data_IF_119513725932
#
_entry.id   IF_119513725932
#
_cell.length_a   1.000
_cell.length_b   1.000
_cell.length_c   1.000
_cell.angle_alpha   90.00
_cell.angle_beta   90.00
_cell.angle_gamma   90.00
#
_symmetry.space_group_name_H-M   'P 1'
#
loop_
_entity.id
_entity.type
_entity.pdbx_description
1 polymer ?
#
# COMPACT_ATOMS: atom_id res chain seq x y z
N UNK A 1 -11.32 -31.39 -5.43
CA UNK A 1 -10.47 -30.09 -5.32
C UNK A 1 -10.61 -28.63 -5.22
N UNK A 2 -11.44 -28.45 -5.57
CA UNK A 2 -12.61 -27.02 -5.11
C UNK A 2 -11.55 -26.30 -3.96
N UNK A 3 -11.50 -26.83 -3.00
CA UNK A 3 -10.64 -26.56 -1.54
C UNK A 3 -9.44 -25.76 -1.70
N UNK A 4 -8.55 -26.85 -2.42
CA UNK A 4 -7.38 -26.23 -3.01
C UNK A 4 -7.32 -24.94 -3.32
N UNK A 5 -7.90 -25.20 -4.63
CA UNK A 5 -8.04 -23.93 -5.59
C UNK A 5 -8.46 -22.16 -4.68
N UNK A 6 -9.57 -22.68 -3.95
CA UNK A 6 -10.18 -21.34 -3.37
C UNK A 6 -8.96 -21.03 -2.48
N UNK A 7 -8.13 -21.56 -1.39
CA UNK A 7 -7.08 -21.59 -0.33
C UNK A 7 -5.86 -20.56 -1.51
N UNK A 8 -5.55 -21.27 -2.46
CA UNK A 8 -4.26 -20.69 -3.23
C UNK A 8 -5.05 -19.47 -3.44
N UNK A 9 -6.05 -19.37 -4.58
CA UNK A 9 -6.45 -17.80 -4.57
C UNK A 9 -6.60 -16.89 -3.25
N UNK A 10 -6.94 -17.50 -2.70
CA UNK A 10 -7.22 -16.83 -1.27
C UNK A 10 -6.23 -16.00 -0.76
N UNK A 11 -4.75 -17.14 -0.49
CA UNK A 11 -3.75 -16.74 -0.47
C UNK A 11 -2.85 -15.61 -0.87
N UNK A 12 -3.03 -16.39 -2.09
CA UNK A 12 -2.64 -14.91 -3.44
C UNK A 12 -2.85 -13.41 -3.26
N UNK A 13 -4.51 -13.10 -2.96
CA UNK A 13 -4.91 -11.73 -3.00
C UNK A 13 -4.96 -11.69 -1.90
N UNK A 14 -4.97 -12.57 -0.62
CA UNK A 14 -4.03 -11.68 0.66
C UNK A 14 -3.13 -10.95 0.40
N UNK A 15 -2.20 -11.97 -0.36
CA UNK A 15 -0.64 -11.45 -0.23
C UNK A 15 -0.33 -9.84 -1.04
N UNK A 16 -1.45 -10.24 -2.02
CA UNK A 16 -1.12 -9.10 -3.15
C UNK A 16 -1.77 -7.55 -1.99
N UNK A 17 -2.69 -7.80 -1.39
CA UNK A 17 -3.20 -6.59 -0.44
C UNK A 17 -2.48 -6.18 0.57
N UNK A 18 -1.66 -7.12 1.04
CA UNK A 18 -0.73 -7.03 1.64
C UNK A 18 0.55 -6.15 1.07
N UNK A 19 1.05 -6.58 0.37
CA UNK A 19 2.10 -5.51 -0.70
C UNK A 19 1.69 -4.54 -1.09
N UNK A 20 0.40 -4.54 -1.53
CA UNK A 20 -0.21 -3.07 -2.31
C UNK A 20 0.01 -2.33 -0.80
N UNK A 21 -0.88 -2.82 0.09
CA UNK A 21 -0.67 -1.64 1.05
C UNK A 21 0.70 -1.15 1.84
N UNK A 22 1.63 -2.45 1.53
CA UNK A 22 2.71 -1.82 2.30
C UNK A 22 3.75 -1.09 1.26
N UNK A 23 3.92 -1.40 -0.09
CA UNK A 23 4.54 -0.24 -1.04
C UNK A 23 3.30 1.01 -0.53
N UNK A 24 2.53 1.08 -0.17
CA UNK A 24 1.87 2.41 -0.33
C UNK A 24 2.38 3.01 0.92
N UNK A 25 2.24 2.46 1.55
CA UNK A 25 3.00 2.90 3.23
C UNK A 25 4.44 3.73 3.20
N UNK A 26 5.67 2.75 2.34
CA UNK A 26 6.92 3.31 2.29
C UNK A 26 6.35 4.73 1.21
N UNK A 27 5.71 4.51 0.37
CA UNK A 27 5.67 5.77 -0.47
C UNK A 27 5.27 7.31 0.22
N UNK A 28 3.91 6.89 0.90
CA UNK A 28 3.61 7.91 1.51
C UNK A 28 4.72 8.92 2.54
N UNK A 29 5.31 7.93 3.01
CA UNK A 29 6.38 7.96 4.62
C UNK A 29 7.34 8.99 3.40
N UNK A 30 7.93 8.62 2.48
CA UNK A 30 9.12 9.17 1.66
C UNK A 30 8.61 10.20 1.01
N UNK A 31 7.16 10.71 1.02
CA UNK A 31 6.42 11.81 -0.11
C UNK A 31 6.48 13.04 1.92
N UNK A 32 6.41 12.47 2.79
CA UNK A 32 6.01 13.06 4.05
C UNK A 32 7.43 13.82 4.33
N UNK A 33 8.88 13.28 4.26
CA UNK A 33 10.17 13.38 4.52
C UNK A 33 10.21 14.38 3.47
N UNK A 34 9.46 14.11 2.04
CA UNK A 34 10.01 15.73 0.93
C UNK A 34 8.88 16.67 1.44
N UNK A 35 8.41 16.67 1.65
CA UNK A 35 7.35 17.58 2.33
C UNK A 35 8.11 18.46 3.62
N UNK A 36 8.70 18.13 4.61
CA UNK A 36 9.29 18.20 5.42
C UNK A 36 10.11 18.91 5.52
N UNK A 37 11.01 18.29 4.21
CA UNK A 37 12.44 19.41 3.52
C UNK A 37 12.11 20.59 3.16
N UNK A 38 10.83 20.60 2.65
CA UNK A 38 10.33 21.70 1.92
C UNK A 38 9.48 22.85 2.87
N UNK A 39 9.49 22.67 4.22
CA UNK A 39 8.91 23.19 5.00
C UNK A 39 7.74 22.88 5.01
N UNK A 40 7.18 21.91 4.98
CA UNK A 40 5.26 22.50 4.50
C UNK A 40 4.78 21.23 5.75
N UNK A 41 5.21 21.15 6.58
CA UNK A 41 4.71 20.16 7.90
C UNK A 41 3.35 19.86 7.84
N UNK A 42 2.13 20.56 7.77
CA UNK A 42 0.72 20.23 8.16
C UNK A 42 0.52 18.78 6.66
N UNK A 43 1.49 19.07 5.39
CA UNK A 43 1.17 18.35 4.60
C UNK A 43 2.04 16.99 4.64
N UNK A 44 3.15 17.37 5.90
CA UNK A 44 3.82 15.86 5.34
C UNK A 44 3.24 15.03 6.36
N UNK A 45 2.13 15.45 7.69
CA UNK A 45 1.65 15.11 8.49
C UNK A 45 0.64 14.53 7.92
N UNK A 46 -0.25 15.31 6.83
CA UNK A 46 -1.11 14.29 6.52
C UNK A 46 -0.73 13.22 5.25
N UNK A 47 0.06 13.16 5.26
CA UNK A 47 1.18 11.98 4.53
C UNK A 47 1.71 10.67 5.71
N UNK A 48 1.75 10.93 6.54
CA UNK A 48 1.97 10.22 8.09
C UNK A 48 0.89 9.64 8.00
N UNK A 49 0.09 10.20 8.49
CA UNK A 49 -1.15 9.92 9.13
C UNK A 49 -1.42 8.34 7.75
N UNK A 50 -1.68 8.90 6.84
CA UNK A 50 -2.03 7.98 5.35
C UNK A 50 -1.22 7.00 5.62
N UNK A 51 0.48 7.32 5.76
CA UNK A 51 0.72 6.06 5.93
C UNK A 51 0.65 5.19 7.13
N UNK A 52 0.21 5.85 8.03
CA UNK A 52 -0.19 4.73 9.26
C UNK A 52 -1.29 4.26 9.20
N UNK A 53 -2.40 4.37 8.29
CA UNK A 53 -3.84 4.13 8.07
C UNK A 53 -3.27 2.66 6.46
N UNK A 54 -2.20 2.79 5.95
CA UNK A 54 -1.63 1.78 5.34
C UNK A 54 -1.23 0.60 5.62
N UNK A 55 -0.37 1.11 7.28
CA UNK A 55 0.15 0.26 7.69
C UNK A 55 -0.30 -0.66 8.58
N UNK A 56 -1.58 0.00 9.07
CA UNK A 56 -2.78 -0.77 9.99
C UNK A 56 -3.38 -1.57 9.28
N UNK A 57 -3.86 -1.28 7.91
CA UNK A 57 -4.28 -2.93 6.94
C UNK A 57 -3.66 -3.30 6.57
N UNK A 58 -1.91 -2.74 6.09
CA UNK A 58 -1.00 -3.99 5.64
C UNK A 58 -1.24 -5.10 7.38
N UNK A 59 -0.65 -5.13 8.46
CA UNK A 59 -0.91 -5.52 9.70
C UNK A 59 -2.00 -6.94 9.47
N UNK A 60 -3.02 -6.15 8.83
CA UNK A 60 -4.43 -6.90 9.23
C UNK A 60 -4.61 -7.73 7.99
N UNK A 61 -4.18 -7.58 6.98
CA UNK A 61 -4.11 -8.27 5.59
C UNK A 61 -2.24 -9.69 6.09
N UNK A 62 -1.78 -9.40 6.99
CA UNK A 62 -0.61 -9.89 7.08
C UNK A 62 -1.36 -11.54 8.38
N UNK A 63 -1.89 -10.95 8.93
CA UNK A 63 -2.58 -11.31 10.79
C UNK A 63 -3.71 -13.01 9.52
N UNK A 64 -4.02 -12.12 8.76
CA UNK A 64 -5.00 -12.78 7.94
C UNK A 64 -3.96 -13.98 6.90
N UNK A 65 -3.03 -14.02 6.75
CA UNK A 65 -2.25 -15.01 6.62
C UNK A 65 -1.40 -15.95 7.23
N UNK A 66 -1.78 -15.68 8.45
CA UNK A 66 -1.15 -16.25 9.38
C UNK A 66 -1.12 -17.98 9.17
N UNK A 67 -2.35 -18.23 9.14
CA UNK A 67 -2.80 -20.09 8.78
C UNK A 67 -1.61 -20.56 7.99
N UNK A 68 -0.81 -19.37 6.81
CA UNK A 68 -0.16 -20.00 5.43
C UNK A 68 1.65 -19.81 6.27
N UNK A 69 1.35 -19.81 7.83
CA UNK A 69 3.03 -19.53 8.04
C UNK A 69 3.72 -20.93 7.88
N UNK A 70 4.83 -20.27 7.54
CA UNK A 70 6.32 -21.13 6.73
C UNK A 70 6.37 -21.58 5.40
N UNK A 71 5.07 -21.03 4.82
CA UNK A 71 4.67 -20.74 3.10
C UNK A 71 5.60 -19.76 2.58
N UNK A 72 5.62 -19.90 1.24
CA UNK A 72 6.46 -18.98 0.35
C UNK A 72 4.85 -18.66 -0.42
N UNK A 73 4.54 -17.28 -0.88
CA UNK A 73 3.34 -16.95 -1.36
C UNK A 73 4.09 -16.10 -2.43
N UNK A 74 4.24 -16.12 -4.01
CA UNK A 74 4.42 -15.95 -4.53
C UNK A 74 3.28 -15.17 -5.62
N UNK A 75 3.56 -13.85 -5.64
CA UNK A 75 1.94 -12.84 -6.52
C UNK A 75 2.73 -12.15 -7.56
N UNK A 76 2.31 -11.73 -8.92
CA UNK A 76 2.79 -10.54 -9.20
C UNK A 76 1.82 -9.86 -9.22
N UNK A 77 2.78 -8.16 -9.35
CA UNK A 77 1.85 -6.92 -9.46
C UNK A 77 2.19 -5.71 -10.09
N UNK A 78 1.56 -4.46 -10.01
CA UNK A 78 1.57 -3.36 -10.38
C UNK A 78 2.04 -2.81 -9.65
N UNK A 79 2.78 -1.57 -9.30
CA UNK A 79 3.22 0.03 -8.81
C UNK A 79 3.44 1.08 -9.45
N UNK A 80 2.75 1.94 -8.96
CA UNK A 80 2.93 3.37 -9.31
C UNK A 80 4.54 3.65 -8.94
N UNK A 81 5.27 4.59 -9.69
CA UNK A 81 6.22 5.23 -9.21
C UNK A 81 5.89 7.04 -9.01
N UNK A 82 5.62 7.52 -8.25
CA UNK A 82 5.46 8.68 -8.16
C UNK A 82 6.65 9.79 -7.20
N UNK A 83 7.84 10.23 -7.92
CA UNK A 83 8.45 10.89 -7.37
C UNK A 83 8.84 12.42 -8.29
N UNK A 84 7.59 13.24 -8.23
CA UNK A 84 7.34 13.74 -8.75
C UNK A 84 7.50 15.44 -7.87
N UNK A 85 8.34 16.44 -9.04
CA UNK A 85 9.62 17.24 -7.95
C UNK A 85 8.67 18.68 -7.51
N UNK A 86 7.17 18.65 -7.63
CA UNK A 86 6.29 19.58 -7.38
C UNK A 86 5.41 19.04 -5.72
N UNK A 87 5.33 19.97 -5.03
CA UNK A 87 4.23 19.02 -3.74
C UNK A 87 2.73 18.79 -5.00
N UNK A 88 2.63 19.75 -5.36
CA UNK A 88 0.93 20.27 -5.83
C UNK A 88 1.04 18.16 -7.37
N UNK A 89 1.96 18.10 -7.76
CA UNK A 89 1.99 17.22 -8.45
C UNK A 89 2.11 15.49 -7.89
N UNK A 90 2.55 16.01 -6.80
CA UNK A 90 2.72 14.46 -5.54
C UNK A 90 1.51 14.79 -4.97
N UNK A 91 1.14 15.36 -4.68
CA UNK A 91 -0.36 15.33 -4.09
C UNK A 91 -1.49 14.43 -5.36
N UNK A 92 -1.22 15.11 -6.14
CA UNK A 92 -2.00 14.65 -7.41
C UNK A 92 -2.23 13.38 -7.52
N UNK A 93 -1.10 12.77 -7.62
CA UNK A 93 -0.51 11.68 -8.39
C UNK A 93 -1.11 10.69 -6.95
N UNK A 94 -0.64 10.96 -5.72
CA UNK A 94 -1.32 10.12 -4.47
C UNK A 94 -2.71 9.75 -4.32
N UNK A 95 -3.25 11.30 -4.37
CA UNK A 95 -5.07 10.91 -4.76
C UNK A 95 -5.55 10.32 -5.87
N UNK A 96 -4.98 10.40 -7.01
CA UNK A 96 -4.75 9.56 -7.88
C UNK A 96 -4.87 7.76 -7.80
N UNK A 97 -3.60 7.41 -7.08
CA UNK A 97 -3.07 6.35 -6.70
C UNK A 97 -4.14 5.29 -5.92
N UNK A 98 -4.56 6.18 -5.07
CA UNK A 98 -5.87 5.93 -3.87
C UNK A 98 -6.99 5.34 -4.49
N UNK A 99 -7.80 6.02 -5.67
CA UNK A 99 -8.76 5.80 -6.04
C UNK A 99 -8.97 4.87 -6.46
N UNK A 100 -7.28 4.72 -7.47
CA UNK A 100 -7.33 3.45 -8.31
C UNK A 100 -6.97 2.41 -7.47
N UNK A 101 -6.75 2.20 -6.30
CA UNK A 101 -6.19 0.99 -5.32
C UNK A 101 -7.92 1.13 -4.82
N UNK A 102 -8.93 1.51 -4.44
CA UNK A 102 -10.03 1.68 -3.98
C UNK A 102 -10.83 0.86 -4.68
N UNK A 103 -10.46 1.45 -6.14
CA UNK A 103 -11.58 0.59 -7.45
C UNK A 103 -11.49 -0.40 -7.88
N UNK A 104 -10.10 -0.91 -7.78
CA UNK A 104 -9.63 -2.78 -8.10
C UNK A 104 -9.23 -3.49 -6.94
N UNK A 105 -8.88 -3.27 -5.98
CA UNK A 105 -9.04 -3.69 -4.96
C UNK A 105 -9.98 -4.07 -3.84
N UNK A 106 -10.95 -2.68 -3.88
CA UNK A 106 -11.89 -2.94 -2.55
C UNK A 106 -13.02 -2.99 -3.41
#
# INVERSE_FOLDING_TARGET
>A
MTGNFFESETKENLMRAFAGESQARNRYTIAAEKAREKGMYTIADVFLYTADQERAHAERFYELLKEFTGSTIQIDGTYPVDQQDTLEELLRAAEHNEKEEFEDVY
#
